data_IF_071205506196
#
_entry.id   IF_071205506196
#
_cell.length_a   1.000
_cell.length_b   1.000
_cell.length_c   1.000
_cell.angle_alpha   90.00
_cell.angle_beta   90.00
_cell.angle_gamma   90.00
#
_symmetry.space_group_name_H-M   'P 1'
#
loop_
_entity.id
_entity.type
_entity.pdbx_description
1 polymer ?
#
# COMPACT_ATOMS: atom_id res chain seq x y z
N UNK A 1 -0.34 6.04 -40.49
CA UNK A 1 -0.70 4.88 -38.53
C UNK A 1 0.45 3.79 -39.23
N UNK A 2 1.01 3.70 -38.13
CA UNK A 2 1.88 2.67 -38.26
C UNK A 2 1.26 1.44 -37.35
N UNK A 3 0.83 0.34 -37.83
CA UNK A 3 0.08 -0.45 -37.30
C UNK A 3 1.40 -1.43 -36.46
N UNK A 4 1.13 -1.65 -34.99
CA UNK A 4 1.90 -2.87 -33.99
C UNK A 4 1.93 -3.63 -34.13
N UNK A 5 2.89 -4.43 -35.20
CA UNK A 5 3.20 -5.40 -35.14
C UNK A 5 3.61 -6.56 -33.87
N UNK A 6 3.31 -7.05 -33.26
CA UNK A 6 3.71 -8.22 -32.36
C UNK A 6 4.07 -9.72 -32.46
N UNK A 7 4.16 -9.89 -33.89
CA UNK A 7 5.00 -11.06 -34.41
C UNK A 7 6.20 -11.02 -35.13
N UNK A 8 6.88 -11.60 -35.16
CA UNK A 8 8.23 -11.84 -35.94
C UNK A 8 8.84 -13.09 -36.05
N UNK A 9 9.37 -13.40 -37.31
CA UNK A 9 9.77 -15.01 -37.82
C UNK A 9 11.41 -14.65 -37.11
N UNK A 10 11.79 -13.16 -37.22
CA UNK A 10 12.97 -13.74 -36.57
C UNK A 10 14.05 -12.12 -35.81
N UNK A 11 15.18 -11.51 -35.23
CA UNK A 11 15.64 -10.66 -35.13
C UNK A 11 15.68 -9.66 -35.61
N UNK A 12 16.25 -9.41 -37.25
CA UNK A 12 16.41 -8.83 -38.18
C UNK A 12 14.90 -8.23 -38.14
N UNK A 13 13.91 -8.66 -38.59
CA UNK A 13 12.56 -8.22 -38.41
C UNK A 13 12.36 -7.41 -37.59
N UNK A 14 12.32 -7.73 -36.41
CA UNK A 14 12.37 -6.97 -35.32
C UNK A 14 13.10 -5.79 -34.93
N UNK A 15 14.53 -5.36 -35.26
CA UNK A 15 15.45 -4.60 -35.36
C UNK A 15 14.56 -3.47 -36.11
N UNK A 16 14.31 -3.95 -37.75
CA UNK A 16 13.98 -3.49 -38.84
C UNK A 16 12.68 -2.70 -38.80
N UNK A 17 11.55 -2.71 -37.95
CA UNK A 17 10.44 -1.63 -37.58
C UNK A 17 10.95 -0.97 -36.64
N UNK A 18 12.09 -1.06 -35.76
CA UNK A 18 12.99 -0.33 -35.15
C UNK A 18 14.13 0.67 -35.64
N UNK A 19 13.89 1.75 -36.82
CA UNK A 19 15.10 2.50 -37.14
C UNK A 19 15.16 3.92 -36.51
N UNK A 20 15.86 3.48 -35.48
CA UNK A 20 16.19 4.83 -34.27
C UNK A 20 14.85 5.41 -33.50
N UNK A 21 13.43 4.75 -34.01
CA UNK A 21 12.90 5.79 -33.33
C UNK A 21 12.43 5.13 -31.94
N UNK A 22 11.69 6.09 -31.36
CA UNK A 22 10.97 5.80 -29.83
C UNK A 22 10.26 4.31 -29.73
N UNK A 23 10.46 3.35 -29.14
CA UNK A 23 10.10 1.75 -28.38
C UNK A 23 8.54 2.04 -28.90
N UNK A 24 8.09 1.40 -29.49
CA UNK A 24 6.51 1.42 -29.50
C UNK A 24 5.87 0.10 -28.24
N UNK A 25 6.46 -0.67 -28.23
CA UNK A 25 6.51 -1.57 -27.16
C UNK A 25 6.30 -1.21 -25.76
N UNK A 26 6.77 -0.01 -25.06
CA UNK A 26 7.01 0.78 -24.18
C UNK A 26 6.24 1.46 -23.93
N UNK A 27 5.90 2.03 -22.83
CA UNK A 27 5.02 2.83 -21.89
C UNK A 27 5.25 4.05 -22.39
N UNK A 28 6.78 4.27 -21.94
CA UNK A 28 7.55 5.61 -21.93
C UNK A 28 8.73 5.34 -22.93
N UNK A 29 8.33 6.93 -23.78
CA UNK A 29 9.64 7.29 -24.64
C UNK A 29 10.54 6.77 -24.47
N UNK A 30 11.48 5.62 -25.71
CA UNK A 30 12.87 5.36 -24.99
C UNK A 30 13.54 4.48 -26.28
N UNK A 31 14.36 5.13 -26.59
CA UNK A 31 14.84 4.53 -28.20
C UNK A 31 15.65 3.25 -28.42
N UNK A 32 14.50 2.67 -29.34
CA UNK A 32 14.48 1.21 -29.42
C UNK A 32 16.13 0.68 -30.24
N UNK A 33 17.14 0.77 -29.34
CA UNK A 33 17.93 0.24 -29.75
C UNK A 33 18.16 -1.03 -29.63
N UNK A 34 19.08 -2.21 -30.06
CA UNK A 34 19.31 -3.43 -30.39
C UNK A 34 19.26 -4.04 -29.00
N UNK A 35 20.40 -3.10 -27.98
CA UNK A 35 20.47 -3.88 -26.56
C UNK A 35 19.17 -3.46 -26.07
N UNK A 36 18.11 -2.61 -25.88
CA UNK A 36 17.17 -2.47 -25.31
C UNK A 36 16.36 -3.96 -25.71
N UNK A 37 15.77 -3.26 -27.07
CA UNK A 37 14.87 -4.95 -27.43
C UNK A 37 15.21 -6.10 -26.88
N UNK A 38 16.49 -6.35 -27.06
CA UNK A 38 16.94 -7.70 -26.74
C UNK A 38 16.87 -7.60 -24.99
N UNK A 39 17.22 -6.85 -24.15
CA UNK A 39 17.20 -6.82 -22.59
C UNK A 39 15.54 -7.00 -21.92
N UNK A 40 14.27 -5.85 -23.02
CA UNK A 40 13.41 -5.76 -22.34
C UNK A 40 12.30 -6.75 -23.01
N UNK A 41 12.56 -6.65 -24.17
CA UNK A 41 11.16 -7.12 -25.29
C UNK A 41 11.54 -8.94 -25.51
N UNK A 42 12.83 -9.35 -26.63
CA UNK A 42 13.27 -10.31 -26.92
C UNK A 42 13.32 -11.45 -25.90
N UNK A 43 14.19 -11.03 -24.48
CA UNK A 43 14.34 -12.15 -23.23
C UNK A 43 12.88 -12.81 -23.02
N UNK A 44 12.28 -12.35 -23.38
CA UNK A 44 10.66 -12.48 -22.99
C UNK A 44 9.46 -13.34 -23.62
N UNK A 45 10.19 -12.90 -25.42
CA UNK A 45 9.50 -13.31 -26.49
C UNK A 45 9.05 -15.19 -26.53
N UNK A 46 8.06 -15.45 -26.82
CA UNK A 46 6.96 -16.89 -26.48
C UNK A 46 7.21 -16.96 -28.26
N UNK A 47 7.85 -18.42 -28.52
CA UNK A 47 8.58 -18.61 -29.46
C UNK A 47 7.41 -19.90 -30.07
N UNK A 48 7.10 -19.83 -31.30
CA UNK A 48 6.02 -21.11 -31.68
C UNK A 48 6.04 -21.45 -33.11
N UNK A 49 5.47 -22.19 -33.54
CA UNK A 49 4.98 -22.64 -35.41
C UNK A 49 3.92 -22.53 -35.65
N UNK A 50 3.80 -21.51 -36.37
CA UNK A 50 2.34 -21.29 -37.59
C UNK A 50 2.72 -21.74 -38.44
N UNK A 51 1.38 -22.57 -39.02
CA UNK A 51 2.03 -23.14 -40.32
C UNK A 51 3.44 -23.29 -40.83
N UNK A 52 3.92 -24.42 -39.76
CA UNK A 52 5.41 -24.73 -39.85
C UNK A 52 6.23 -23.62 -40.05
N UNK A 53 5.79 -22.18 -40.34
CA UNK A 53 6.88 -21.08 -39.80
C UNK A 53 7.07 -20.65 -38.33
N UNK A 54 8.52 -21.06 -38.29
CA UNK A 54 8.86 -20.33 -36.70
C UNK A 54 8.64 -18.98 -36.44
N UNK A 55 8.11 -18.71 -35.41
CA UNK A 55 7.54 -17.21 -35.58
C UNK A 55 7.56 -16.93 -33.41
N UNK A 56 7.95 -15.90 -33.48
CA UNK A 56 8.00 -15.36 -31.65
C UNK A 56 6.72 -14.01 -31.57
N UNK A 57 6.28 -13.89 -30.64
CA UNK A 57 5.87 -12.70 -29.59
C UNK A 57 6.23 -12.03 -28.82
N UNK A 58 6.35 -11.19 -28.88
CA UNK A 58 7.22 -10.26 -27.62
C UNK A 58 5.88 -9.77 -26.68
N UNK A 59 6.83 -9.40 -25.40
CA UNK A 59 5.31 -9.11 -24.24
C UNK A 59 5.49 -7.02 -24.66
N UNK A 60 4.00 -6.47 -24.63
CA UNK A 60 4.02 -4.88 -24.63
C UNK A 60 4.11 -4.62 -23.17
N UNK A 61 4.44 -3.24 -22.95
CA UNK A 61 4.31 -2.38 -21.99
C UNK A 61 3.41 -1.40 -22.36
N UNK A 62 2.57 -1.01 -23.36
CA UNK A 62 1.79 -0.22 -23.08
C UNK A 62 0.37 0.06 -22.60
N UNK A 63 -0.42 0.97 -22.88
CA UNK A 63 -1.54 1.72 -22.07
C UNK A 63 -3.16 0.26 -22.04
N UNK A 64 -2.61 -0.08 -23.17
CA UNK A 64 -3.58 -1.25 -23.81
C UNK A 64 -4.21 -2.14 -22.57
N UNK A 65 -2.88 -2.52 -21.31
CA UNK A 65 -3.08 -3.09 -20.92
C UNK A 65 -3.34 -2.72 -19.45
N UNK A 66 -4.37 -1.91 -19.43
CA UNK A 66 -4.64 -1.59 -18.07
C UNK A 66 -3.40 -1.43 -17.01
N UNK A 67 -2.75 -1.78 -16.95
CA UNK A 67 -2.20 -2.40 -14.96
C UNK A 67 -0.79 -2.06 -15.08
N UNK A 68 -0.11 -1.29 -15.96
CA UNK A 68 0.97 -1.04 -15.95
C UNK A 68 2.35 -1.91 -15.93
N UNK A 69 1.63 -3.71 -16.57
CA UNK A 69 2.54 -4.44 -16.25
C UNK A 69 2.48 -4.96 -18.12
N UNK A 70 3.53 -5.78 -17.85
CA UNK A 70 3.89 -6.33 -19.31
C UNK A 70 2.57 -7.52 -19.55
N UNK A 71 2.46 -7.65 -21.12
CA UNK A 71 1.13 -8.21 -21.56
C UNK A 71 1.30 -8.78 -22.94
N UNK A 72 0.39 -9.22 -23.57
CA UNK A 72 0.60 -10.08 -25.21
C UNK A 72 -0.32 -9.78 -26.03
N UNK A 73 0.00 -9.29 -27.10
CA UNK A 73 -1.27 -8.98 -27.96
C UNK A 73 -1.09 -10.49 -28.75
N UNK A 74 -2.38 -10.88 -29.14
CA UNK A 74 -2.76 -12.05 -29.57
C UNK A 74 -2.57 -11.50 -31.27
N UNK A 75 -2.00 -12.16 -31.95
CA UNK A 75 -2.16 -11.60 -34.05
C UNK A 75 -3.34 -12.56 -34.27
N UNK A 76 -3.75 -13.58 -33.91
CA UNK A 76 -4.79 -14.34 -34.31
C UNK A 76 -6.82 -13.72 -34.01
N UNK A 77 -6.02 -12.85 -32.82
CA UNK A 77 -7.74 -12.14 -32.46
C UNK A 77 -7.35 -11.20 -31.69
N UNK A 78 -8.04 -10.16 -31.13
CA UNK A 78 -8.05 -8.74 -30.41
C UNK A 78 -7.65 -8.88 -29.43
N UNK A 79 -7.62 -10.29 -28.75
CA UNK A 79 -7.50 -10.46 -26.67
C UNK A 79 -6.22 -9.99 -26.81
N UNK A 80 -6.04 -9.21 -25.49
CA UNK A 80 -4.80 -8.73 -24.52
C UNK A 80 -4.42 -10.33 -23.55
N UNK A 81 -3.83 -10.64 -22.78
CA UNK A 81 -3.26 -11.45 -22.11
C UNK A 81 -2.33 -10.70 -21.65
N UNK A 82 -2.22 -11.03 -19.96
CA UNK A 82 -1.59 -10.37 -19.27
C UNK A 82 -0.64 -11.06 -18.09
N UNK A 83 -0.25 -12.33 -18.79
CA UNK A 83 0.26 -13.59 -18.05
C UNK A 83 0.78 -14.58 -19.65
N UNK A 84 2.16 -14.73 -19.28
CA UNK A 84 2.83 -15.36 -19.91
C UNK A 84 2.49 -16.95 -20.86
N UNK A 85 1.70 -17.34 -19.25
CA UNK A 85 0.93 -18.58 -19.22
C UNK A 85 -0.25 -19.00 -19.88
N UNK A 86 -1.17 -17.81 -19.97
CA UNK A 86 -2.72 -17.21 -20.24
C UNK A 86 -2.37 -16.93 -21.66
N UNK A 87 -1.02 -16.15 -21.70
CA UNK A 87 -1.06 -16.35 -23.60
C UNK A 87 -0.76 -17.74 -24.13
N UNK A 88 -0.11 -18.72 -23.83
CA UNK A 88 0.74 -19.71 -23.97
C UNK A 88 -0.38 -20.50 -24.66
N UNK A 89 -1.32 -20.68 -23.63
CA UNK A 89 -2.46 -21.91 -23.27
C UNK A 89 -3.42 -20.73 -25.02
N UNK A 90 -3.34 -19.52 -24.36
CA UNK A 90 -4.58 -18.85 -25.67
C UNK A 90 -3.97 -19.34 -27.10
N UNK A 91 -2.84 -19.11 -27.51
CA UNK A 91 -2.52 -19.30 -28.84
C UNK A 91 -2.42 -20.27 -29.19
N UNK A 92 -2.31 -21.61 -28.07
CA UNK A 92 -2.52 -22.81 -28.83
C UNK A 92 -3.66 -23.16 -29.31
N UNK A 93 -4.79 -22.28 -28.22
CA UNK A 93 -6.10 -22.99 -28.83
C UNK A 93 -6.22 -22.21 -29.97
N UNK A 94 -5.59 -21.98 -30.70
CA UNK A 94 -5.71 -21.00 -32.26
C UNK A 94 -5.16 -22.48 -33.41
N UNK A 95 -4.68 -23.26 -32.60
CA UNK A 95 -3.74 -24.34 -33.61
C UNK A 95 -2.27 -24.41 -33.68
N UNK A 96 -1.83 -23.56 -33.09
CA UNK A 96 -0.03 -22.96 -32.98
C UNK A 96 0.47 -24.27 -32.04
N UNK A 97 1.66 -24.29 -32.63
CA UNK A 97 2.61 -25.35 -32.07
C UNK A 97 3.58 -24.63 -30.90
N UNK A 98 3.82 -24.81 -30.31
CA UNK A 98 4.88 -24.41 -29.17
C UNK A 98 6.36 -24.74 -29.42
N UNK A 99 7.55 -23.91 -29.20
CA UNK A 99 9.16 -24.07 -29.55
C UNK A 99 9.64 -24.36 -28.12
N UNK A 100 10.02 -25.37 -27.62
CA UNK A 100 11.02 -25.15 -26.82
C UNK A 100 12.62 -24.46 -27.00
N UNK A 101 12.47 -23.49 -26.68
CA UNK A 101 13.94 -23.04 -26.89
C UNK A 101 14.76 -23.58 -25.85
N UNK A 102 16.20 -24.75 -26.48
CA UNK A 102 17.25 -24.95 -26.42
C UNK A 102 18.01 -25.43 -27.40
N UNK A 103 18.12 -24.66 -28.19
CA UNK A 103 19.64 -24.53 -29.04
C UNK A 103 19.77 -23.25 -30.22
N UNK A 104 21.03 -22.46 -29.46
CA UNK A 104 21.55 -21.74 -30.68
C UNK A 104 22.36 -20.96 -29.75
N UNK A 105 23.69 -20.65 -30.02
CA UNK A 105 24.76 -20.23 -28.72
C UNK A 105 24.51 -18.30 -28.81
N UNK A 106 25.12 -17.92 -27.78
CA UNK A 106 25.91 -16.79 -27.20
C UNK A 106 26.45 -16.95 -25.68
N UNK A 107 27.65 -17.26 -25.76
CA UNK A 107 28.39 -17.26 -24.90
C UNK A 107 28.49 -16.83 -24.53
N UNK A 108 29.23 -17.38 -22.59
CA UNK A 108 28.57 -16.30 -21.39
C UNK A 108 29.94 -15.70 -21.27
N UNK A 109 30.04 -14.67 -20.61
CA UNK A 109 30.77 -13.67 -19.75
C UNK A 109 30.70 -13.77 -18.19
N UNK A 110 31.57 -14.54 -17.60
CA UNK A 110 31.08 -14.75 -16.19
C UNK A 110 30.65 -13.59 -15.39
N UNK A 111 29.89 -13.92 -14.39
CA UNK A 111 30.06 -13.90 -12.78
C UNK A 111 29.67 -14.95 -12.42
N UNK A 112 30.09 -15.23 -10.71
CA UNK A 112 30.26 -16.29 -10.50
C UNK A 112 28.80 -16.82 -9.74
N UNK A 113 28.32 -18.29 -9.63
CA UNK A 113 27.76 -18.93 -8.55
C UNK A 113 27.75 -18.74 -7.28
N UNK A 114 26.74 -18.41 -6.51
CA UNK A 114 26.59 -19.59 -5.70
C UNK A 114 25.39 -19.22 -4.85
N UNK A 115 23.97 -20.17 -5.18
CA UNK A 115 24.02 -21.44 -5.08
C UNK A 115 22.35 -22.00 -5.62
N UNK A 116 22.57 -22.48 -6.87
CA UNK A 116 21.75 -23.33 -7.25
C UNK A 116 22.12 -24.61 -6.24
N UNK A 117 20.82 -25.33 -5.59
CA UNK A 117 20.89 -26.56 -5.59
C UNK A 117 19.38 -27.06 -6.24
N UNK A 118 19.56 -28.10 -7.03
CA UNK A 118 19.01 -28.76 -8.32
C UNK A 118 17.41 -29.09 -7.56
N UNK A 119 16.23 -29.19 -8.49
CA UNK A 119 16.57 -30.92 -9.47
C UNK A 119 15.60 -30.42 -10.76
N UNK A 120 16.22 -31.02 -11.65
CA UNK A 120 14.53 -31.40 -12.46
C UNK A 120 14.81 -32.83 -11.98
N UNK A 121 13.24 -33.41 -11.68
CA UNK A 121 12.85 -34.26 -12.34
C UNK A 121 11.54 -34.34 -12.55
N UNK A 122 11.50 -35.08 -13.79
CA UNK A 122 9.93 -35.96 -14.01
C UNK A 122 8.75 -35.90 -13.89
N UNK A 123 8.27 -36.26 -15.02
CA UNK A 123 6.82 -36.33 -15.28
C UNK A 123 5.99 -37.83 -14.40
N UNK A 124 5.93 -37.17 -13.29
CA UNK A 124 4.60 -38.22 -12.01
C UNK A 124 3.44 -37.32 -10.90
N UNK A 125 2.56 -37.88 -11.59
CA UNK A 125 1.25 -37.49 -10.91
C UNK A 125 1.72 -37.47 -9.49
N UNK A 126 2.02 -36.47 -8.37
CA UNK A 126 1.58 -36.71 -7.25
C UNK A 126 2.61 -35.18 -6.08
N UNK A 127 2.76 -34.17 -6.16
CA UNK A 127 3.25 -33.72 -5.36
C UNK A 127 2.52 -32.65 -4.83
N UNK A 128 1.46 -32.34 -4.92
CA UNK A 128 0.81 -30.80 -5.03
C UNK A 128 1.18 -30.94 -3.15
N UNK A 129 1.79 -29.66 -2.84
CA UNK A 129 1.96 -29.15 -0.85
C UNK A 129 1.09 -28.84 -0.87
N UNK A 130 0.11 -29.51 -0.03
CA UNK A 130 -1.24 -28.89 0.59
C UNK A 130 -0.59 -27.99 1.75
N UNK A 131 -1.47 -26.52 1.70
CA UNK A 131 -1.66 -25.97 2.95
C UNK A 131 -1.99 -26.57 4.01
N UNK A 132 -1.74 -26.70 5.69
CA UNK A 132 -1.53 -27.49 6.56
C UNK A 132 -2.59 -26.09 6.91
N UNK A 133 -3.33 -24.75 7.01
CA UNK A 133 -3.79 -24.39 7.62
C UNK A 133 -5.69 -24.59 7.02
N UNK A 134 -5.68 -24.88 5.78
CA UNK A 134 -7.09 -25.03 5.22
C UNK A 134 -6.96 -26.31 3.99
N UNK A 135 -5.94 -27.03 4.10
CA UNK A 135 -5.91 -28.31 3.14
C UNK A 135 -5.86 -27.74 1.75
N UNK A 136 -6.22 -26.31 1.31
CA UNK A 136 -5.60 -26.27 -0.18
C UNK A 136 -4.70 -26.99 -0.74
N UNK A 137 -4.46 -27.48 -1.88
CA UNK A 137 -3.23 -28.18 -2.81
C UNK A 137 -2.81 -26.76 -3.48
N UNK A 138 -1.37 -27.01 -3.54
CA UNK A 138 -1.00 -26.03 -4.83
C UNK A 138 0.50 -26.85 -5.35
N UNK A 139 0.39 -26.83 -6.45
CA UNK A 139 1.24 -26.99 -7.35
C UNK A 139 2.67 -26.99 -7.33
N UNK A 140 2.87 -25.90 -6.74
CA UNK A 140 4.22 -25.27 -6.70
C UNK A 140 4.33 -24.80 -5.32
N UNK A 141 5.30 -25.08 -4.51
CA UNK A 141 5.56 -24.31 -3.16
C UNK A 141 5.35 -22.95 -3.46
N UNK A 142 6.26 -22.05 -4.23
CA UNK A 142 6.02 -20.59 -4.34
C UNK A 142 4.63 -20.42 -4.07
N UNK A 143 3.44 -20.80 -4.91
CA UNK A 143 2.27 -20.43 -5.00
C UNK A 143 1.51 -21.17 -3.47
N UNK A 144 2.02 -22.36 -2.69
CA UNK A 144 1.48 -22.04 -1.32
C UNK A 144 2.06 -21.27 -0.97
N UNK A 145 3.52 -20.78 -0.78
CA UNK A 145 4.08 -19.78 0.26
C UNK A 145 3.13 -18.45 -0.19
N UNK A 146 2.53 -18.23 -1.15
CA UNK A 146 1.83 -17.23 -1.92
C UNK A 146 0.58 -17.41 -1.23
N UNK A 147 -0.44 -18.38 -1.41
CA UNK A 147 -0.92 -18.49 -0.75
C UNK A 147 -1.23 -18.29 0.74
N UNK A 148 0.06 -18.84 1.48
CA UNK A 148 0.11 -18.72 2.88
C UNK A 148 0.06 -17.47 3.03
N UNK A 149 0.89 -16.63 2.58
CA UNK A 149 0.95 -15.18 2.83
C UNK A 149 0.31 -14.80 2.62
N UNK A 150 -1.21 -14.80 2.11
CA UNK A 150 -2.17 -14.08 1.45
C UNK A 150 -3.65 -14.26 2.24
N UNK A 151 -3.43 -15.83 2.20
CA UNK A 151 -5.07 -16.62 3.32
C UNK A 151 -4.29 -16.91 4.69
N UNK A 152 -3.21 -16.76 5.38
CA UNK A 152 -2.79 -16.93 6.65
C UNK A 152 -1.87 -16.04 6.94
N UNK A 153 -0.95 -15.48 5.99
CA UNK A 153 -0.47 -13.88 6.60
C UNK A 153 -0.98 -12.74 7.50
N UNK A 154 -2.71 -13.22 6.97
CA UNK A 154 -3.54 -12.52 7.71
C UNK A 154 -3.80 -12.51 9.67
N UNK A 155 -3.00 -13.71 9.53
CA UNK A 155 -2.54 -13.42 11.44
C UNK A 155 -1.32 -13.51 11.67
N UNK A 156 -0.41 -12.54 11.01
CA UNK A 156 0.77 -11.81 11.47
C UNK A 156 0.83 -10.90 11.23
N UNK A 157 0.00 -10.20 11.06
CA UNK A 157 -0.21 -8.50 11.38
C UNK A 157 -0.47 -8.22 12.62
N UNK A 158 0.35 -6.71 13.19
CA UNK A 158 -0.02 -6.51 14.33
C UNK A 158 -1.44 -5.87 14.69
N UNK A 159 -2.01 -6.51 15.77
CA UNK A 159 -3.39 -6.02 15.94
C UNK A 159 -3.13 -5.41 17.63
N UNK A 160 -3.68 -3.97 17.69
CA UNK A 160 -2.94 -3.31 19.01
C UNK A 160 -4.71 -2.96 19.05
N UNK A 161 -4.69 -3.41 20.68
CA UNK A 161 -6.41 -2.49 21.08
C UNK A 161 -5.90 -0.96 21.58
N UNK A 162 -6.51 -0.31 21.52
CA UNK A 162 -6.06 1.36 21.69
C UNK A 162 -7.22 1.91 23.02
N UNK A 163 -8.20 1.12 22.73
CA UNK A 163 -9.35 1.43 23.86
C UNK A 163 -9.90 -0.06 24.47
N UNK A 164 -10.14 -0.12 25.58
CA UNK A 164 -10.54 -1.37 26.18
C UNK A 164 -11.76 -0.80 26.24
N UNK A 165 -12.20 0.05 26.97
CA UNK A 165 -13.68 0.26 27.36
C UNK A 165 -14.74 0.18 26.24
N UNK A 166 -14.30 0.89 24.95
CA UNK A 166 -14.90 0.87 23.92
C UNK A 166 -14.86 0.05 22.86
N UNK A 167 -13.82 -1.28 23.12
CA UNK A 167 -13.78 -2.32 22.16
C UNK A 167 -13.07 -1.94 21.13
N UNK A 168 -11.87 -0.52 20.58
CA UNK A 168 -11.11 -0.05 19.64
C UNK A 168 -10.10 -1.04 19.46
N UNK A 169 -9.42 -1.33 18.42
CA UNK A 169 -8.36 -1.79 18.11
C UNK A 169 -7.87 -0.67 16.67
N UNK A 170 -6.25 -1.56 16.53
CA UNK A 170 -5.76 -0.68 15.10
C UNK A 170 -4.92 -1.67 14.71
N UNK A 171 -4.89 -2.07 12.92
CA UNK A 171 -4.23 -2.75 12.53
C UNK A 171 -3.96 -2.28 11.32
N UNK A 172 -2.74 -2.94 10.48
CA UNK A 172 -2.34 -1.71 9.20
C UNK A 172 -3.45 -1.95 8.54
N UNK A 173 -4.15 -1.34 7.47
CA UNK A 173 -4.61 -1.29 6.23
C UNK A 173 -4.68 -2.29 5.34
N UNK A 174 -3.22 -2.50 4.62
CA UNK A 174 -2.40 -2.96 3.67
C UNK A 174 -1.85 -3.99 4.81
N UNK A 175 -1.18 -5.11 4.04
CA UNK A 175 -0.59 -6.07 4.18
C UNK A 175 1.05 -6.02 3.46
N UNK A 176 0.93 -5.11 2.71
CA UNK A 176 1.87 -4.43 1.83
C UNK A 176 1.83 -2.52 1.58
N UNK A 177 3.63 -1.99 1.22
CA UNK A 177 3.52 -0.72 1.40
C UNK A 177 3.21 0.16 2.71
N UNK A 178 2.83 1.33 2.62
CA UNK A 178 2.46 2.21 3.36
C UNK A 178 0.93 1.48 4.41
N UNK A 179 2.39 1.39 5.95
CA UNK A 179 0.94 0.42 7.22
C UNK A 179 0.21 1.42 7.57
N UNK A 180 -0.40 1.89 7.18
CA UNK A 180 -1.57 3.09 7.61
C UNK A 180 -2.40 2.17 8.54
N UNK A 181 -2.32 2.53 10.11
CA UNK A 181 -3.21 1.81 10.94
C UNK A 181 -4.49 2.34 10.35
N UNK A 182 -5.83 1.55 10.94
CA UNK A 182 -7.31 1.80 10.53
C UNK A 182 -8.21 1.44 12.03
N UNK A 183 -8.96 2.19 12.41
CA UNK A 183 -9.85 1.80 13.58
C UNK A 183 -10.41 0.26 13.59
N UNK A 184 -11.12 -0.03 14.07
CA UNK A 184 -11.83 -1.64 14.12
C UNK A 184 -12.66 -1.62 15.95
N UNK A 185 -13.83 -1.95 15.38
CA UNK A 185 -14.79 -1.88 16.82
C UNK A 185 -15.02 -3.45 16.76
N UNK A 186 -14.75 -4.25 17.80
CA UNK A 186 -15.44 -5.07 18.10
C UNK A 186 -15.54 -5.53 19.21
N UNK A 187 -17.06 -5.68 19.58
CA UNK A 187 -17.37 -6.59 20.83
C UNK A 187 -18.22 -6.98 20.85
N UNK A 188 -18.04 -8.16 21.43
CA UNK A 188 -19.57 -9.44 21.26
C UNK A 188 -20.70 -9.14 22.62
N UNK A 189 -20.11 -8.26 23.83
CA UNK A 189 -21.32 -8.09 24.94
C UNK A 189 -21.73 -7.23 24.35
N UNK A 190 -20.96 -5.91 23.85
CA UNK A 190 -21.85 -4.73 22.82
C UNK A 190 -22.74 -4.82 21.37
N UNK A 191 -22.51 -6.24 20.88
CA UNK A 191 -23.00 -6.62 20.00
C UNK A 191 -22.89 -5.73 18.74
N UNK A 192 -21.64 -5.31 18.43
CA UNK A 192 -20.42 -4.24 17.53
C UNK A 192 -19.31 -5.18 16.59
N UNK A 193 -20.00 -4.83 15.20
CA UNK A 193 -18.21 -5.43 14.24
C UNK A 193 -18.28 -3.94 13.43
N UNK A 194 -17.48 -3.42 13.61
CA UNK A 194 -17.13 -2.06 12.95
C UNK A 194 -15.55 -2.29 12.43
N UNK A 195 -14.96 -1.96 10.94
CA UNK A 195 -14.32 -1.63 10.11
C UNK A 195 -13.94 0.30 9.98
N UNK A 196 -13.08 0.67 9.76
CA UNK A 196 -12.57 1.90 9.24
C UNK A 196 -13.36 1.67 7.84
N UNK A 197 -12.89 1.08 7.06
CA UNK A 197 -13.13 0.56 5.79
C UNK A 197 -14.32 0.53 5.25
N UNK A 198 -14.99 1.47 4.27
CA UNK A 198 -16.18 1.07 3.64
C UNK A 198 -16.27 -0.22 3.00
N UNK A 199 -15.27 0.09 2.20
CA UNK A 199 -15.24 -1.99 1.89
C UNK A 199 -15.11 -2.79 2.17
N UNK A 200 -15.17 -2.73 3.45
CA UNK A 200 -15.34 -4.06 3.98
C UNK A 200 -16.44 -4.10 4.27
N UNK A 201 -17.48 -3.28 4.39
CA UNK A 201 -18.82 -3.47 5.16
C UNK A 201 -19.51 -3.90 3.98
N UNK A 202 -19.10 -3.19 2.72
CA UNK A 202 -19.76 -3.84 1.12
C UNK A 202 -19.47 -5.57 1.02
N UNK A 203 -18.49 -5.87 1.25
CA UNK A 203 -17.99 -7.14 1.49
C UNK A 203 -18.76 -7.69 2.49
N UNK A 204 -19.00 -7.84 3.76
CA UNK A 204 -19.85 -8.17 4.70
C UNK A 204 -21.05 -8.29 4.21
N UNK A 205 -21.42 -6.98 3.79
CA UNK A 205 -23.24 -7.42 3.57
C UNK A 205 -23.23 -8.01 2.19
N UNK A 206 -22.45 -7.80 1.18
CA UNK A 206 -22.46 -9.25 0.15
C UNK A 206 -22.74 -10.39 0.52
N UNK A 207 -21.67 -10.83 1.29
CA UNK A 207 -21.82 -11.79 1.83
C UNK A 207 -22.97 -12.41 2.49
N UNK A 208 -23.33 -11.56 3.27
CA UNK A 208 -24.66 -11.83 4.02
C UNK A 208 -25.67 -12.15 3.25
N UNK A 209 -26.07 -11.69 2.39
CA UNK A 209 -26.80 -11.50 1.38
C UNK A 209 -27.05 -13.07 0.11
N UNK A 210 -25.47 -13.41 0.17
CA UNK A 210 -25.33 -14.87 -0.59
C UNK A 210 -25.34 -15.40 0.44
N UNK A 211 -25.73 -15.75 1.45
CA UNK A 211 -25.80 -16.53 2.27
C UNK A 211 -24.78 -17.39 3.27
N UNK A 212 -23.62 -15.98 3.74
CA UNK A 212 -22.66 -16.09 4.62
C UNK A 212 -22.95 -15.08 5.89
N UNK A 213 -23.80 -14.84 6.51
CA UNK A 213 -24.23 -13.47 7.42
C UNK A 213 -22.78 -13.59 8.75
N UNK A 214 -22.19 -14.47 8.71
CA UNK A 214 -20.94 -14.97 9.68
C UNK A 214 -19.59 -14.43 9.34
N UNK A 215 -19.64 -14.10 7.97
CA UNK A 215 -18.27 -13.63 7.15
C UNK A 215 -17.71 -12.28 7.42
N UNK A 216 -16.91 -11.98 8.52
CA UNK A 216 -16.09 -11.44 8.97
C UNK A 216 -14.82 -10.61 7.90
N UNK A 217 -14.72 -9.31 8.11
CA UNK A 217 -13.79 -8.85 7.05
C UNK A 217 -12.57 -9.40 7.54
N UNK A 218 -11.60 -9.37 6.81
CA UNK A 218 -9.88 -9.70 7.16
C UNK A 218 -9.12 -9.37 8.38
N UNK A 219 -9.45 -7.90 8.44
CA UNK A 219 -9.45 -7.07 9.45
C UNK A 219 -10.23 -7.01 10.68
N UNK A 220 -11.22 -7.85 10.78
CA UNK A 220 -12.35 -8.09 11.80
C UNK A 220 -11.74 -9.52 12.17
N UNK A 221 -11.38 -10.06 11.33
CA UNK A 221 -10.75 -11.75 11.92
C UNK A 221 -9.13 -11.56 12.69
N UNK A 222 -8.75 -10.13 12.28
CA UNK A 222 -7.12 -10.10 12.94
C UNK A 222 -7.68 -9.99 14.68
N UNK A 223 -8.47 -9.36 15.16
CA UNK A 223 -8.97 -9.16 16.80
C UNK A 223 -8.89 -10.48 17.45
N UNK A 224 -8.73 -11.63 16.71
CA UNK A 224 -8.51 -12.97 17.34
C UNK A 224 -7.42 -13.11 17.87
N UNK A 225 -6.21 -12.56 17.51
CA UNK A 225 -5.06 -12.40 17.62
C UNK A 225 -4.42 -11.29 18.46
N UNK A 226 -5.15 -10.35 19.25
CA UNK A 226 -5.30 -8.67 19.44
C UNK A 226 -4.36 -8.66 20.71
N UNK A 227 -3.31 -8.35 20.75
CA UNK A 227 -2.54 -8.19 21.53
C UNK A 227 -3.26 -7.19 23.24
N UNK A 228 -2.79 -7.61 24.23
CA UNK A 228 -3.26 -6.93 25.55
C UNK A 228 -3.28 -5.42 25.64
N UNK A 229 -4.40 -4.64 25.81
CA UNK A 229 -4.32 -3.63 25.78
C UNK A 229 -3.04 -3.13 27.11
N UNK A 230 -2.37 -2.24 26.92
CA UNK A 230 -1.32 -1.72 27.45
C UNK A 230 -1.64 -0.34 27.70
N UNK A 231 -2.04 0.27 28.51
CA UNK A 231 -2.14 2.06 28.56
C UNK A 231 -0.54 2.91 28.21
N UNK A 232 -0.89 3.99 27.02
CA UNK A 232 0.44 4.47 27.17
C UNK A 232 0.38 5.58 27.74
N UNK A 233 1.89 5.94 28.39
CA UNK A 233 2.56 6.88 29.50
C UNK A 233 1.49 8.21 29.21
N UNK A 234 0.75 8.81 30.38
CA UNK A 234 -0.17 9.85 30.17
C UNK A 234 0.18 11.10 30.28
N UNK A 235 -0.48 12.14 29.82
CA UNK A 235 0.15 13.31 29.36
C UNK A 235 0.08 14.50 30.24
N UNK A 236 1.33 14.61 30.86
CA UNK A 236 1.67 15.22 32.06
C UNK A 236 1.76 16.81 31.45
N UNK A 237 1.14 17.91 32.44
CA UNK A 237 1.13 18.95 32.57
C UNK A 237 1.77 19.77 32.49
N UNK A 238 3.02 19.44 32.85
CA UNK A 238 4.63 20.28 33.12
C UNK A 238 5.01 19.90 31.41
N UNK A 239 5.15 18.72 31.15
CA UNK A 239 5.40 18.82 29.56
C UNK A 239 4.62 19.95 28.53
N UNK A 240 3.34 19.94 28.94
CA UNK A 240 2.90 20.79 28.18
C UNK A 240 3.26 22.49 28.42
N UNK A 241 3.75 22.75 29.76
CA UNK A 241 3.87 24.08 30.18
C UNK A 241 5.34 24.24 29.49
N UNK A 242 5.87 23.38 29.43
CA UNK A 242 7.57 23.33 28.39
C UNK A 242 7.56 23.83 27.14
N UNK A 243 6.18 22.59 26.42
CA UNK A 243 6.37 23.13 25.09
C UNK A 243 5.49 24.91 25.11
N UNK A 244 4.82 25.23 25.74
CA UNK A 244 4.34 26.86 25.71
C UNK A 244 5.36 27.41 26.20
N UNK A 245 6.63 27.34 26.90
CA UNK A 245 7.56 28.23 27.10
C UNK A 245 8.51 28.47 26.06
N UNK A 246 8.58 26.97 25.55
CA UNK A 246 9.28 26.78 23.82
C UNK A 246 9.17 27.55 22.85
N UNK A 247 7.23 28.09 22.77
CA UNK A 247 6.73 28.97 21.99
C UNK A 247 6.46 27.66 21.15
N UNK A 248 6.15 26.18 21.25
CA UNK A 248 5.29 25.38 20.53
C UNK A 248 4.03 25.16 20.07
N UNK A 249 3.20 26.26 21.06
CA UNK A 249 2.13 26.01 21.58
C UNK A 249 1.63 27.39 21.88
N UNK A 250 0.47 28.25 20.89
CA UNK A 250 -0.01 29.38 22.09
C UNK A 250 -0.76 29.06 23.35
N UNK A 251 -1.27 30.20 23.64
CA UNK A 251 -2.09 29.91 25.25
C UNK A 251 -3.49 29.41 25.08
N UNK A 252 -3.78 29.83 24.02
CA UNK A 252 -5.12 29.08 23.41
C UNK A 252 -4.78 27.61 22.71
N UNK A 253 -4.23 27.24 22.10
CA UNK A 253 -3.58 25.97 21.83
C UNK A 253 -3.61 25.02 22.93
N UNK A 254 -2.49 25.50 24.06
CA UNK A 254 -2.39 24.92 25.59
C UNK A 254 -3.65 24.25 25.93
N UNK A 255 -4.34 25.73 26.10
CA UNK A 255 -5.89 24.98 27.15
C UNK A 255 -6.46 24.41 26.43
N UNK A 256 -6.94 24.60 24.93
CA UNK A 256 -7.43 23.53 24.18
C UNK A 256 -7.37 21.85 24.40
N UNK A 257 -5.90 21.62 24.23
CA UNK A 257 -4.69 20.33 24.43
C UNK A 257 -5.54 20.20 25.87
N UNK A 258 -5.11 21.15 26.85
CA UNK A 258 -5.68 19.90 28.10
C UNK A 258 -6.97 19.89 28.65
N UNK A 259 -7.58 21.00 27.86
CA UNK A 259 -9.21 20.58 27.90
C UNK A 259 -9.69 19.24 27.47
N UNK A 260 -9.06 18.99 25.79
CA UNK A 260 -9.46 17.95 25.44
C UNK A 260 -8.85 16.35 25.98
N UNK A 261 -7.75 16.66 27.05
CA UNK A 261 -7.27 15.56 27.68
C UNK A 261 -8.19 15.56 29.20
N UNK A 262 -8.24 16.53 29.20
CA UNK A 262 -9.53 16.60 30.72
C UNK A 262 -10.93 15.45 30.16
N UNK A 263 -11.45 15.78 29.31
CA UNK A 263 -12.50 15.25 28.65
C UNK A 263 -12.34 13.44 28.63
N UNK A 264 -10.99 13.71 28.06
CA UNK A 264 -11.12 11.89 27.74
C UNK A 264 -10.79 10.76 28.66
N UNK A 265 -10.04 11.55 29.87
CA UNK A 265 -9.67 11.10 31.03
C UNK A 265 -11.33 11.14 32.04
N UNK A 266 -12.11 12.41 31.93
CA UNK A 266 -13.39 12.13 32.56
C UNK A 266 -14.20 10.76 31.46
N UNK A 267 -14.02 10.59 30.46
CA UNK A 267 -14.82 9.18 29.90
C UNK A 267 -13.81 7.96 30.14
N UNK A 268 -12.63 7.51 30.57
CA UNK A 268 -11.87 7.20 31.26
C UNK A 268 -11.40 6.36 30.07
N UNK A 269 -10.72 7.01 28.89
CA UNK A 269 -10.16 6.48 27.88
C UNK A 269 -8.58 7.15 27.73
N UNK A 270 -7.71 7.16 26.79
CA UNK A 270 -6.35 7.45 26.63
C UNK A 270 -6.78 8.74 25.54
N UNK A 271 -6.40 9.50 25.70
CA UNK A 271 -5.96 10.96 24.68
C UNK A 271 -5.55 10.82 23.68
N UNK A 272 -4.21 9.90 23.79
CA UNK A 272 -3.79 9.88 22.99
C UNK A 272 -2.89 8.13 23.03
N UNK A 273 -2.74 7.39 21.72
CA UNK A 273 -2.89 6.56 21.85
C UNK A 273 -1.51 6.03 20.78
N UNK A 274 -0.01 6.06 20.95
CA UNK A 274 1.00 6.54 19.82
C UNK A 274 1.19 4.59 19.38
N UNK A 275 1.27 4.24 17.87
CA UNK A 275 1.42 3.30 17.38
C UNK A 275 2.74 3.37 16.62
N UNK A 276 3.36 2.55 17.34
CA UNK A 276 4.89 2.28 16.69
C UNK A 276 4.96 0.76 15.93
N UNK A 277 4.98 0.86 14.60
CA UNK A 277 5.40 -0.37 13.94
C UNK A 277 6.66 -0.96 14.22
N UNK A 278 7.83 0.10 14.32
CA UNK A 278 8.93 -0.46 15.05
C UNK A 278 9.16 -2.18 15.81
N UNK A 279 8.39 -2.04 16.47
CA UNK A 279 8.34 -3.35 17.30
C UNK A 279 7.69 -4.74 16.84
N UNK A 280 7.10 -4.51 15.47
CA UNK A 280 7.26 -5.30 14.55
C UNK A 280 7.67 -5.56 13.82
N UNK A 281 9.00 -5.22 13.18
CA UNK A 281 9.37 -5.53 12.16
C UNK A 281 9.47 -4.81 10.73
N UNK A 282 8.60 -3.46 10.95
CA UNK A 282 8.04 -2.46 10.14
C UNK A 282 8.67 -1.12 10.09
N UNK A 283 8.50 -0.94 8.49
CA UNK A 283 9.36 0.45 8.41
C UNK A 283 8.66 1.38 9.60
N UNK A 284 9.67 2.33 10.04
CA UNK A 284 9.28 3.58 11.52
C UNK A 284 9.36 4.96 10.78
N UNK A 285 9.38 4.94 9.76
CA UNK A 285 9.88 6.22 9.06
C UNK A 285 8.23 6.31 9.44
N UNK A 286 7.27 6.29 9.86
CA UNK A 286 6.00 7.12 9.79
C UNK A 286 5.46 6.92 11.60
N UNK A 287 5.51 7.75 12.88
CA UNK A 287 4.35 7.24 13.68
C UNK A 287 3.14 7.61 13.21
N UNK A 288 2.55 6.80 14.01
CA UNK A 288 0.85 7.21 13.73
C UNK A 288 0.61 7.26 15.35
N UNK A 289 -0.39 8.10 15.72
CA UNK A 289 -1.34 8.15 16.95
C UNK A 289 -3.13 7.46 16.65
N UNK A 290 -3.73 7.20 17.50
CA UNK A 290 -5.31 7.10 17.68
C UNK A 290 -5.12 7.92 18.32
N UNK A 291 -5.79 9.44 18.24
CA UNK A 291 -6.45 10.67 19.15
C UNK A 291 -7.94 10.43 19.21
N UNK A 292 -8.22 11.01 20.88
CA UNK A 292 -9.80 10.74 21.17
C UNK A 292 -10.10 12.34 20.43
N UNK A 293 -11.13 12.34 20.08
CA UNK A 293 -11.74 13.80 19.11
C UNK A 293 -12.97 14.15 20.19
N UNK A 294 -14.01 13.72 20.94
CA UNK A 294 -14.91 14.00 21.69
C UNK A 294 -15.98 14.09 20.15
N UNK A 295 -15.73 13.78 19.39
CA UNK A 295 -16.86 13.73 18.02
C UNK A 295 -17.74 12.65 17.94
N UNK A 296 -18.94 12.48 18.32
CA UNK A 296 -19.76 11.49 17.41
C UNK A 296 -20.36 11.23 16.05
N UNK A 297 -19.45 12.18 15.81
CA UNK A 297 -20.03 12.45 14.04
C UNK A 297 -20.05 11.30 12.76
N UNK A 298 -20.61 11.08 12.05
CA UNK A 298 -20.63 10.01 10.55
C UNK A 298 -19.41 9.75 10.22
N UNK A 299 -18.64 10.80 10.21
CA UNK A 299 -17.09 10.49 9.75
C UNK A 299 -16.38 10.02 11.22
N UNK A 300 -16.29 9.94 12.04
CA UNK A 300 -15.76 9.75 13.20
C UNK A 300 -16.54 9.04 14.03
N UNK A 301 -16.66 7.33 13.35
CA UNK A 301 -17.41 6.43 14.03
C UNK A 301 -16.88 5.91 15.09
N UNK A 302 -15.82 6.02 15.69
CA UNK A 302 -14.82 5.50 16.80
C UNK A 302 -14.58 6.64 17.70
N UNK A 303 -14.77 7.81 17.77
CA UNK A 303 -14.73 8.89 18.52
C UNK A 303 -13.50 9.01 18.68
N UNK A 304 -12.21 8.52 17.72
CA UNK A 304 -10.84 8.34 17.62
C UNK A 304 -10.35 8.76 15.76
N UNK A 305 -9.50 9.76 15.49
CA UNK A 305 -8.84 9.88 14.48
C UNK A 305 -7.78 9.87 14.48
N UNK A 306 -7.16 9.15 13.42
CA UNK A 306 -5.42 8.67 13.79
C UNK A 306 -4.82 10.62 12.50
N UNK A 307 -3.87 10.05 13.71
CA UNK A 307 -2.50 11.30 13.38
C UNK A 307 -1.70 10.86 12.80
N UNK A 308 -0.49 11.19 12.13
CA UNK A 308 0.81 10.39 11.28
C UNK A 308 1.63 11.80 11.27
N UNK A 309 2.79 10.95 12.07
CA UNK A 309 4.05 12.18 11.64
C UNK A 309 5.43 11.51 10.85
N UNK A 310 5.34 11.60 9.42
CA UNK A 310 6.65 10.79 8.99
C UNK A 310 7.91 12.09 9.89
N UNK A 311 9.14 10.93 10.38
CA UNK A 311 10.09 11.24 11.28
C UNK A 311 11.25 11.77 9.82
N UNK A 312 11.23 11.67 8.76
CA UNK A 312 11.74 12.42 7.88
C UNK A 312 11.76 13.76 7.08
N UNK A 313 10.42 13.71 6.58
CA UNK A 313 10.19 15.32 6.71
C UNK A 313 9.06 16.17 7.81
N UNK A 314 9.48 15.56 9.25
CA UNK A 314 8.72 16.56 9.74
C UNK A 314 7.44 16.34 9.77
N UNK A 315 6.53 15.95 8.58
CA UNK A 315 5.10 17.11 7.96
C UNK A 315 3.48 15.92 8.96
N UNK A 316 2.99 16.43 9.38
CA UNK A 316 2.08 16.25 10.42
C UNK A 316 0.76 15.91 9.34
N UNK A 317 0.16 14.94 9.60
CA UNK A 317 -1.02 14.57 8.91
C UNK A 317 -2.28 13.92 10.01
N UNK A 318 -3.72 14.70 9.85
CA UNK A 318 -4.45 14.17 10.38
C UNK A 318 -5.85 13.93 9.50
N UNK A 319 -6.63 12.90 9.82
CA UNK A 319 -7.58 12.34 9.30
C UNK A 319 -8.79 13.70 9.64
N UNK A 320 -8.89 14.30 10.30
CA UNK A 320 -10.18 15.27 10.48
C UNK A 320 -9.99 16.22 9.44
N UNK A 321 -11.20 16.77 9.33
CA UNK A 321 -11.83 17.66 8.64
C UNK A 321 -10.87 19.39 8.79
N UNK A 322 -10.29 19.43 9.46
CA UNK A 322 -9.46 20.53 9.77
C UNK A 322 -7.80 20.30 9.04
N UNK A 323 -7.87 20.01 7.72
CA UNK A 323 -6.99 19.65 7.01
C UNK A 323 -5.47 20.49 6.72
N UNK A 324 -6.00 21.86 6.58
CA UNK A 324 -5.45 22.91 6.02
C UNK A 324 -4.83 23.75 7.65
N UNK A 325 -4.81 23.51 8.80
CA UNK A 325 -4.84 24.65 10.05
C UNK A 325 -4.00 23.35 10.58
N UNK A 326 -3.16 23.55 11.82
CA UNK A 326 -2.51 22.54 13.05
C UNK A 326 -4.20 22.67 13.73
N UNK A 327 -4.71 21.37 13.60
CA UNK A 327 -5.54 20.89 14.58
C UNK A 327 -4.89 20.44 15.73
N UNK A 328 -5.59 20.65 17.01
CA UNK A 328 -5.71 20.31 18.21
C UNK A 328 -5.43 18.86 18.27
N UNK A 329 -5.74 17.69 17.58
CA UNK A 329 -5.12 16.76 17.29
C UNK A 329 -3.42 16.37 16.83
N UNK A 330 -3.15 17.31 16.23
CA UNK A 330 -1.62 17.36 15.79
C UNK A 330 -0.89 17.65 17.44
N UNK A 331 -1.55 18.87 17.94
CA UNK A 331 -0.82 19.43 19.00
C UNK A 331 -0.75 18.12 20.18
N UNK A 332 -1.89 17.46 20.40
CA UNK A 332 -1.80 16.33 21.63
C UNK A 332 -1.07 15.43 20.95
N UNK A 333 -0.90 15.15 19.92
CA UNK A 333 0.10 14.10 19.51
C UNK A 333 1.58 14.55 19.24
N UNK A 334 1.63 15.96 18.94
CA UNK A 334 2.98 16.53 19.40
C UNK A 334 3.77 16.72 20.63
N UNK A 335 2.39 16.81 21.44
CA UNK A 335 2.99 16.73 23.03
C UNK A 335 2.96 15.44 23.67
N UNK A 336 2.53 14.53 23.04
CA UNK A 336 3.00 13.06 23.94
C UNK A 336 4.44 12.87 23.38
N UNK A 337 4.67 12.82 21.54
CA UNK A 337 6.02 12.89 21.25
C UNK A 337 7.13 13.65 21.67
N UNK A 338 6.59 15.10 22.46
CA UNK A 338 7.61 15.76 22.81
C UNK A 338 8.22 15.26 24.54
N UNK A 339 7.06 14.84 25.29
CA UNK A 339 7.17 14.16 26.29
C UNK A 339 8.13 12.58 26.38
N UNK A 340 7.63 12.02 25.19
CA UNK A 340 8.20 10.38 25.23
C UNK A 340 9.23 10.02 24.58
N UNK A 341 9.68 11.00 22.91
CA UNK A 341 10.71 10.69 22.31
C UNK A 341 10.65 12.29 22.06
N UNK A 342 11.41 13.04 22.37
CA UNK A 342 11.62 14.54 21.96
C UNK A 342 12.65 14.36 21.04
N UNK A 343 13.88 13.57 21.08
CA UNK A 343 14.46 13.05 20.20
C UNK A 343 14.24 13.17 18.59
N UNK A 344 12.47 12.99 18.77
CA UNK A 344 11.92 12.37 17.03
C UNK A 344 11.83 13.62 16.86
N UNK A 345 11.79 14.77 17.42
CA UNK A 345 11.26 16.46 17.40
C UNK A 345 12.86 17.23 17.02
N UNK A 346 13.67 16.42 16.53
CA UNK A 346 14.92 17.54 16.48
C UNK A 346 15.32 18.34 15.66
N UNK A 347 15.02 18.52 14.77
CA UNK A 347 14.95 19.17 12.77
C UNK A 347 14.25 20.40 13.04
N UNK A 348 15.12 21.78 13.10
CA UNK A 348 14.85 23.00 13.78
C UNK A 348 13.87 23.55 12.42
N UNK A 349 13.55 22.83 10.96
CA UNK A 349 12.41 22.74 10.06
C UNK A 349 11.30 22.40 10.41
N UNK A 350 10.81 21.61 11.50
CA UNK A 350 10.28 20.22 11.72
C UNK A 350 8.71 21.43 12.86
N UNK A 351 9.48 22.60 13.40
CA UNK A 351 8.61 23.20 14.51
C UNK A 351 8.55 24.69 13.56
N UNK A 352 9.13 25.07 12.57
CA UNK A 352 9.41 26.32 12.06
C UNK A 352 8.54 26.72 10.41
N UNK A 353 8.65 25.70 9.83
CA UNK A 353 7.56 25.14 8.58
C UNK A 353 6.27 25.44 8.65
N UNK A 354 5.70 25.16 9.76
CA UNK A 354 4.12 25.89 9.73
C UNK A 354 3.90 26.92 10.43
N UNK A 355 5.01 27.50 10.43
CA UNK A 355 4.78 29.14 10.76
C UNK A 355 5.30 29.86 9.76
N UNK A 356 5.98 29.26 8.81
CA UNK A 356 6.45 30.41 7.48
C UNK A 356 5.77 30.52 6.50
N UNK A 357 4.58 28.44 6.27
CA UNK A 357 3.52 29.05 5.23
C UNK A 357 2.42 29.47 5.77
N UNK A 358 2.20 30.03 6.81
CA UNK A 358 1.19 31.22 7.22
C UNK A 358 1.55 32.41 7.41
N UNK A 359 2.78 32.72 7.27
CA UNK A 359 3.59 34.15 7.07
C UNK A 359 3.27 34.54 5.92
N UNK A 360 3.66 33.88 4.63
CA UNK A 360 3.30 33.67 3.68
C UNK A 360 1.88 34.14 3.03
N UNK A 361 0.90 33.30 3.46
CA UNK A 361 -0.17 33.02 3.15
C UNK A 361 -1.50 34.54 4.03
N UNK A 362 -0.61 34.53 4.90
CA UNK A 362 -1.66 35.98 5.48
C UNK A 362 -1.20 37.25 4.46
N UNK A 363 0.63 37.32 4.31
CA UNK A 363 0.34 38.14 3.41
C UNK A 363 -0.26 38.58 1.72
N UNK A 364 -0.38 37.56 1.25
CA UNK A 364 -1.30 36.70 0.10
C UNK A 364 -2.81 37.41 0.09
N UNK A 365 -3.24 36.98 1.28
CA UNK A 365 -4.69 37.38 1.38
C UNK A 365 -5.18 38.41 1.90
N UNK A 366 -3.80 39.82 2.44
CA UNK A 366 -4.18 40.68 2.60
C UNK A 366 -3.39 41.84 1.39
N UNK A 367 -2.92 41.34 0.14
CA UNK A 367 -2.34 41.81 -1.31
C UNK A 367 -3.72 41.75 -1.84
N UNK A 368 -5.06 41.75 -2.00
CA UNK A 368 -6.49 41.45 -2.91
C UNK A 368 -6.98 43.16 -2.66
N UNK A 369 -6.57 44.07 -3.57
CA UNK A 369 -7.19 45.35 -3.58
C UNK A 369 -8.61 45.59 -4.01
N UNK A 370 -8.53 46.16 -2.84
CA UNK A 370 -10.36 46.77 -2.87
C UNK A 370 -10.71 47.68 -4.24
N UNK A 371 -11.36 46.65 -5.13
CA UNK A 371 -12.17 47.37 -6.38
C UNK A 371 -13.24 47.97 -6.31
N UNK A 372 -13.08 49.55 -5.38
CA UNK A 372 -14.29 50.45 -5.60
C UNK A 372 -14.81 50.63 -7.09
N UNK A 373 -16.46 50.68 -6.56
CA UNK A 373 -17.17 51.82 -6.99
C UNK A 373 -17.38 51.77 -8.36
N UNK A 374 -18.98 51.83 -8.66
CA UNK A 374 -20.07 52.40 -9.14
C UNK A 374 -19.56 53.41 -10.55
N UNK A 375 -20.20 52.72 -12.10
CA UNK A 375 -21.63 53.23 -12.20
C UNK A 375 -21.55 52.56 -13.94
#
# INVERSE_FOLDING_TARGET
>A
MTERVFVFVDEEELFSVMKDADCLYCRNPVTASKHHLRKRHLRFAIYYKDSAIGKFSIPCYCSDGGHGRSHWHCPMCAKILQRTKDFKIHITNHGVEMTDKSTVELQPTMVLSENQQTDNEDKTPGNKSACQKCGIFFTTTSNLRRHERLQHGQDQQPMLCVDAKNAIYVTPKDLHGPRVPIHIRKSFTLQILLCELEECWDFMKALAQSGNPGKECRHLVRTNHAQHYVPPPPLSISSLEEMSHKHLLSASEKHACQEMNSRACLEGVDCVYPIFWGKHDLSERCVYFSVYTDLKDKWCQFGRTRVSFDTKSGSWKCLCEHKRIPCIHKRLSMWWLFQEHPKLLQNPLDVHAERVDVLEEVVMDKMSPDGDDLC
#
